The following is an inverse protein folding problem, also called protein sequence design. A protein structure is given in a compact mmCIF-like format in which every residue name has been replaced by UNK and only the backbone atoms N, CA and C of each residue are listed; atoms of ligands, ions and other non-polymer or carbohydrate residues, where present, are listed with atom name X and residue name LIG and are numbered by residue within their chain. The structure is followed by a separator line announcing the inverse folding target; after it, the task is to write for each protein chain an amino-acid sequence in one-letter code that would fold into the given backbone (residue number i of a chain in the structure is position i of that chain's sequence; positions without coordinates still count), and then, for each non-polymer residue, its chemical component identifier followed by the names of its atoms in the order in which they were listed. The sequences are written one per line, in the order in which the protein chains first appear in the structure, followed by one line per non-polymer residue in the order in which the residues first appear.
data_IF_589841188742
#
_entry.id   IF_589841188742
#
_cell.length_a   1.000
_cell.length_b   1.000
_cell.length_c   1.000
_cell.angle_alpha   90.00
_cell.angle_beta   90.00
_cell.angle_gamma   90.00
#
_symmetry.space_group_name_H-M   'P 1'
#
loop_
_entity.id
_entity.type
_entity.pdbx_description
1 polymer ?
#
# COMPACT_ATOMS: atom_id res chain seq x y z
N UNK A 1 -21.83 22.17 -7.50
CA UNK A 1 -20.98 21.82 -7.42
C UNK A 1 -20.21 22.28 -7.11
N UNK A 2 -18.90 22.23 -6.22
CA UNK A 2 -17.60 23.28 -6.14
C UNK A 2 -16.52 23.15 -7.22
N UNK A 3 -16.28 23.98 -8.04
CA UNK A 3 -15.67 24.04 -8.60
C UNK A 3 -14.31 24.40 -8.11
N UNK A 4 -12.89 23.53 -8.25
CA UNK A 4 -11.94 23.36 -7.58
C UNK A 4 -10.84 24.47 -8.74
N UNK A 5 -10.58 25.89 -8.16
CA UNK A 5 -9.75 26.79 -8.68
C UNK A 5 -8.33 26.70 -8.40
N UNK A 6 -7.30 26.90 -9.22
CA UNK A 6 -5.57 26.10 -9.00
C UNK A 6 -5.30 27.97 -8.66
N UNK A 7 -5.40 28.01 -7.21
CA UNK A 7 -4.51 29.48 -7.10
C UNK A 7 -3.01 29.28 -7.33
N UNK A 8 -1.95 28.42 -6.92
CA UNK A 8 -0.96 28.61 -7.52
C UNK A 8 -0.89 27.01 -8.06
N UNK A 9 0.53 27.06 -8.51
CA UNK A 9 1.42 25.71 -9.31
C UNK A 9 2.75 25.73 -9.24
N UNK A 10 3.26 25.07 -8.39
CA UNK A 10 4.84 24.76 -7.74
C UNK A 10 4.80 23.59 -7.39
N UNK A 11 6.48 23.17 -7.12
CA UNK A 11 6.58 21.80 -7.09
C UNK A 11 7.15 21.85 -5.41
N UNK A 12 6.12 20.80 -4.84
CA UNK A 12 6.28 20.31 -3.29
C UNK A 12 7.44 20.16 -2.96
N UNK A 13 8.35 19.22 -3.63
CA UNK A 13 10.04 19.08 -3.26
C UNK A 13 10.54 19.05 -4.81
N UNK A 14 11.49 19.92 -5.19
CA UNK A 14 12.22 19.56 -6.71
C UNK A 14 12.88 18.48 -6.38
N UNK A 15 13.75 18.26 -7.63
CA UNK A 15 14.83 17.12 -7.99
C UNK A 15 15.89 17.61 -7.41
N UNK A 16 16.82 17.03 -6.45
CA UNK A 16 17.84 17.51 -6.06
C UNK A 16 18.90 17.86 -6.82
N UNK A 17 18.91 16.94 -7.92
CA UNK A 17 19.61 16.84 -9.53
C UNK A 17 19.63 16.24 -10.64
N UNK A 18 20.19 16.35 -11.43
CA UNK A 18 20.04 15.38 -12.56
C UNK A 18 19.98 13.85 -12.28
N UNK A 19 18.87 12.84 -13.32
CA UNK A 19 19.09 11.45 -12.87
C UNK A 19 18.30 11.28 -11.62
N UNK A 20 17.99 12.09 -10.48
CA UNK A 20 17.27 11.59 -9.27
C UNK A 20 15.83 12.08 -9.48
N UNK A 21 14.23 11.34 -9.53
CA UNK A 21 13.20 11.59 -9.40
C UNK A 21 12.89 11.36 -8.03
N UNK A 22 11.71 12.39 -7.84
CA UNK A 22 10.98 12.63 -6.37
C UNK A 22 9.32 12.42 -6.97
N UNK A 23 9.49 10.85 -6.00
CA UNK A 23 8.14 10.93 -5.83
C UNK A 23 7.21 10.92 -4.28
N UNK A 24 6.23 11.70 -4.73
CA UNK A 24 5.37 12.15 -3.01
C UNK A 24 4.41 12.43 -3.04
N UNK A 25 4.29 13.10 -1.87
CA UNK A 25 2.76 13.19 -1.63
C UNK A 25 2.02 13.80 -0.33
N UNK A 26 1.13 14.54 -0.30
CA UNK A 26 0.54 15.31 1.30
C UNK A 26 -0.68 14.33 1.37
N UNK A 27 -0.69 14.38 2.78
CA UNK A 27 -1.88 13.18 3.29
C UNK A 27 -2.39 14.43 4.65
N UNK A 28 -3.79 14.53 4.43
CA UNK A 28 -4.13 14.90 5.66
C UNK A 28 -3.80 13.83 6.72
N UNK A 29 -3.41 14.37 8.46
CA UNK A 29 -3.51 13.48 9.54
C UNK A 29 -4.13 13.32 10.38
N UNK A 30 -5.47 14.15 10.36
CA UNK A 30 -6.93 14.64 10.85
C UNK A 30 -7.88 14.49 10.20
N UNK A 31 -9.04 13.97 11.20
CA UNK A 31 -10.43 14.26 10.43
C UNK A 31 -11.13 15.72 9.83
N UNK A 32 -10.21 16.99 10.64
CA UNK A 32 -10.92 17.91 10.69
C UNK A 32 -9.88 19.03 11.06
N UNK A 33 -9.40 19.95 10.69
CA UNK A 33 -7.73 20.85 10.41
C UNK A 33 -7.65 21.11 9.65
N UNK A 34 -6.09 21.57 9.52
CA UNK A 34 -5.10 21.82 8.06
C UNK A 34 -3.79 21.10 8.43
N UNK A 35 -3.72 19.90 9.46
CA UNK A 35 -2.69 19.02 9.53
C UNK A 35 -2.22 18.32 8.49
N UNK A 36 -1.00 18.10 8.00
CA UNK A 36 -0.64 17.49 6.97
C UNK A 36 0.71 16.84 7.30
N UNK A 37 0.89 15.83 6.95
CA UNK A 37 1.92 15.16 6.57
C UNK A 37 2.69 15.00 5.00
N UNK A 38 3.90 15.53 4.49
CA UNK A 38 4.34 14.70 3.74
C UNK A 38 5.57 13.99 3.45
N UNK A 39 5.24 12.79 2.35
CA UNK A 39 5.88 11.55 2.21
C UNK A 39 6.90 11.76 0.84
N UNK A 40 7.87 11.78 1.06
CA UNK A 40 8.96 11.85 -0.66
C UNK A 40 10.02 11.20 -0.23
N UNK A 41 10.14 10.84 -1.29
CA UNK A 41 11.32 9.41 -1.95
C UNK A 41 12.21 10.04 -2.88
N UNK A 42 13.18 9.59 -2.68
CA UNK A 42 14.00 9.89 -3.97
C UNK A 42 14.58 8.54 -4.28
N UNK A 43 14.94 8.57 -5.83
CA UNK A 43 15.05 7.34 -6.39
C UNK A 43 15.84 7.59 -7.19
N UNK A 44 17.19 6.75 -7.58
CA UNK A 44 18.30 7.55 -8.31
C UNK A 44 18.64 6.10 -9.15
N UNK A 45 17.78 4.64 -9.13
CA UNK A 45 17.85 4.21 -10.14
C UNK A 45 16.08 3.23 -10.14
N UNK A 46 15.88 2.76 -10.82
CA UNK A 46 14.75 1.93 -11.49
C UNK A 46 14.32 1.47 -9.99
N UNK A 47 12.73 1.50 -9.69
CA UNK A 47 12.25 0.46 -8.73
C UNK A 47 12.84 0.64 -7.37
N UNK A 48 13.94 1.03 -7.03
CA UNK A 48 14.25 1.37 -5.48
C UNK A 48 14.32 2.86 -5.15
N UNK A 49 14.00 2.73 -3.64
CA UNK A 49 13.98 4.05 -2.85
C UNK A 49 15.25 4.01 -2.12
N UNK A 50 15.89 4.97 -2.37
CA UNK A 50 17.54 5.28 -1.87
C UNK A 50 17.20 5.92 0.01
N UNK A 51 16.33 6.67 -0.49
CA UNK A 51 16.14 7.71 1.01
C UNK A 51 14.52 8.13 0.94
N UNK A 52 13.58 7.98 1.74
CA UNK A 52 12.23 9.01 2.07
C UNK A 52 12.54 9.92 3.15
N UNK A 53 11.24 11.25 2.84
CA UNK A 53 11.52 11.86 4.12
C UNK A 53 10.04 11.96 4.34
N UNK A 54 10.03 12.62 6.05
CA UNK A 54 8.93 13.05 6.38
C UNK A 54 8.99 14.53 6.51
N UNK A 55 8.08 15.41 6.45
CA UNK A 55 7.41 17.15 6.79
C UNK A 55 6.43 16.74 7.72
N UNK A 56 6.34 17.62 8.25
CA UNK A 56 5.05 17.86 9.06
C UNK A 56 4.37 19.75 8.47
N UNK A 57 2.65 19.75 7.58
CA UNK A 57 2.61 21.20 8.30
C UNK A 57 1.18 21.12 9.14
N UNK A 58 1.28 22.42 10.06
CA UNK A 58 0.68 22.83 10.69
C UNK A 58 -0.80 23.86 10.41
N UNK A 59 -0.51 24.11 8.63
CA UNK A 59 -1.23 25.31 8.36
C UNK A 59 -1.99 25.37 6.75
N UNK A 60 -2.22 24.11 6.53
CA UNK A 60 -2.67 23.72 5.82
C UNK A 60 -1.78 23.90 4.48
N UNK A 61 -0.42 23.41 4.69
CA UNK A 61 0.76 23.24 3.61
C UNK A 61 1.08 24.66 2.83
N UNK A 62 1.20 25.69 3.76
CA UNK A 62 1.69 26.82 3.46
C UNK A 62 2.76 26.95 4.07
N UNK A 63 3.41 26.41 5.44
CA UNK A 63 5.20 26.08 5.42
C UNK A 63 4.97 24.43 6.10
N UNK A 64 6.13 24.26 5.98
CA UNK A 64 6.08 22.75 6.24
C UNK A 64 7.36 22.86 6.86
N UNK A 65 8.06 21.92 8.21
CA UNK A 65 8.85 21.58 8.55
C UNK A 65 10.26 21.00 7.96
N UNK A 66 11.25 21.13 8.48
CA UNK A 66 12.51 20.41 7.58
C UNK A 66 12.75 18.70 7.84
N UNK A 67 12.59 18.19 6.75
CA UNK A 67 13.06 17.05 6.37
C UNK A 67 13.23 16.13 7.00
N UNK A 68 12.63 15.20 7.74
CA UNK A 68 12.68 13.92 8.73
C UNK A 68 13.25 12.85 8.01
N UNK A 69 14.66 12.13 7.52
CA UNK A 69 15.04 10.93 6.96
C UNK A 69 13.85 9.93 7.89
N UNK A 70 13.26 9.21 6.68
CA UNK A 70 12.59 7.64 7.48
C UNK A 70 13.80 6.26 6.46
N UNK A 71 14.19 5.89 7.35
CA UNK A 71 14.98 4.62 6.85
C UNK A 71 14.39 3.69 6.03
N UNK A 72 14.33 3.48 4.84
CA UNK A 72 13.62 2.76 3.47
C UNK A 72 15.05 1.88 3.50
N UNK A 73 16.36 1.86 3.54
CA UNK A 73 16.98 0.56 3.96
C UNK A 73 17.52 0.42 5.21
N UNK A 74 17.95 -1.04 5.81
CA UNK A 74 18.18 -1.28 7.09
C UNK A 74 18.62 -3.36 6.35
N UNK A 75 19.64 -2.93 7.66
CA UNK A 75 20.54 -4.33 7.65
C UNK A 75 19.96 -5.45 7.87
N UNK A 76 19.82 -6.95 7.15
CA UNK A 76 19.36 -8.01 7.52
C UNK A 76 20.14 -9.08 7.20
N UNK A 77 20.14 -10.33 8.04
CA UNK A 77 20.42 -11.34 8.10
C UNK A 77 21.08 -12.18 6.90
N UNK A 78 19.81 -11.93 6.22
CA UNK A 78 19.19 -12.52 5.50
C UNK A 78 19.09 -11.99 3.92
N UNK A 79 19.69 -11.03 4.23
CA UNK A 79 19.77 -9.98 2.79
C UNK A 79 19.15 -8.21 3.32
N UNK A 80 19.24 -7.62 2.52
CA UNK A 80 18.90 -5.95 2.28
C UNK A 80 17.27 -5.74 2.65
N UNK A 81 16.91 -5.27 3.90
CA UNK A 81 15.67 -4.56 4.04
C UNK A 81 15.74 -3.55 3.66
N UNK A 82 14.26 -3.63 2.87
CA UNK A 82 13.65 -2.27 2.15
C UNK A 82 12.14 -1.95 2.73
N UNK A 83 11.97 -0.87 2.40
CA UNK A 83 10.87 -0.22 2.24
C UNK A 83 10.15 0.67 1.45
N UNK A 84 9.01 0.76 1.31
CA UNK A 84 8.33 1.32 -0.08
C UNK A 84 7.27 2.00 0.66
N UNK A 85 6.80 3.80 1.23
CA UNK A 85 6.04 3.83 1.69
C UNK A 85 5.22 4.54 0.79
N UNK A 86 3.75 4.72 0.97
CA UNK A 86 2.67 5.04 -0.09
C UNK A 86 1.76 6.18 0.85
N UNK A 87 2.08 6.88 2.00
CA UNK A 87 0.86 8.25 2.38
C UNK A 87 0.45 7.15 3.46
N UNK A 88 -0.34 7.88 3.92
CA UNK A 88 -1.44 7.69 4.78
C UNK A 88 -2.76 8.48 4.73
N UNK A 89 -3.57 7.54 5.49
CA UNK A 89 -5.12 7.87 5.49
C UNK A 89 -5.64 8.71 6.49
N UNK A 90 -7.03 8.98 6.74
CA UNK A 90 -7.60 9.00 7.49
C UNK A 90 -9.08 8.93 8.05
N UNK A 91 -8.94 7.62 8.59
CA UNK A 91 -10.59 7.22 8.74
C UNK A 91 -11.43 8.00 9.43
N UNK A 92 -12.68 8.14 8.36
CA UNK A 92 -13.42 9.07 8.49
C UNK A 92 -14.51 9.07 9.53
N UNK A 93 -14.52 7.65 9.78
CA UNK A 93 -15.48 6.89 11.12
C UNK A 93 -14.63 7.04 12.22
N UNK A 94 -13.81 6.42 12.96
CA UNK A 94 -12.58 6.44 13.69
C UNK A 94 -11.90 7.69 14.17
N UNK A 95 -11.72 8.80 13.08
CA UNK A 95 -10.77 9.73 13.60
C UNK A 95 -9.42 9.26 13.06
N UNK A 96 -9.04 8.18 13.04
CA UNK A 96 -7.62 7.58 13.53
C UNK A 96 -6.22 7.99 11.95
N UNK A 97 -5.59 8.21 12.09
CA UNK A 97 -4.73 8.20 11.03
C UNK A 97 -4.06 6.65 10.62
N UNK A 98 -4.17 6.37 9.32
CA UNK A 98 -3.21 4.77 9.55
C UNK A 98 -2.85 5.51 7.83
N UNK A 99 -1.18 4.66 8.35
CA UNK A 99 -0.07 4.64 7.70
C UNK A 99 -0.21 3.22 6.86
N UNK A 100 -0.02 3.00 5.31
CA UNK A 100 0.39 1.47 5.10
C UNK A 100 1.78 1.52 4.05
N UNK A 101 2.30 0.36 4.05
CA UNK A 101 3.25 0.44 3.21
C UNK A 101 3.99 -1.06 3.37
N UNK A 102 4.86 -0.89 2.45
CA UNK A 102 5.55 -2.24 1.87
C UNK A 102 6.78 -2.86 2.57
N UNK A 103 6.99 -3.57 2.98
CA UNK A 103 8.35 -3.62 3.47
C UNK A 103 9.15 -5.18 3.01
N UNK A 104 9.99 -5.44 3.01
CA UNK A 104 10.62 -7.01 2.67
C UNK A 104 12.36 -6.79 2.93
N UNK A 105 12.77 -8.09 2.86
CA UNK A 105 13.98 -8.61 2.72
C UNK A 105 14.35 -9.36 1.61
N UNK A 106 15.22 -8.43 0.09
CA UNK A 106 15.78 -9.40 -0.23
C UNK A 106 17.05 -9.66 -0.44
N UNK A 107 17.06 -10.76 -0.92
CA UNK A 107 18.57 -11.63 -0.60
C UNK A 107 19.78 -10.78 -1.20
N UNK A 108 19.45 -10.57 -2.54
CA UNK A 108 20.78 -9.93 -3.25
C UNK A 108 20.74 -8.32 -3.58
N UNK A 109 19.50 -7.29 -2.67
CA UNK A 109 19.02 -5.98 -2.84
C UNK A 109 18.42 -6.21 -4.64
N UNK A 110 17.83 -7.05 -5.66
CA UNK A 110 17.45 -6.77 -6.61
C UNK A 110 16.15 -6.63 -6.37
N UNK A 111 15.52 -5.75 -7.03
CA UNK A 111 14.28 -5.11 -7.02
C UNK A 111 12.76 -5.89 -6.70
N UNK A 112 13.22 -7.12 -7.98
CA UNK A 112 12.63 -7.72 -8.69
C UNK A 112 12.14 -9.04 -7.66
N UNK A 113 13.21 -9.13 -7.14
CA UNK A 113 12.90 -10.56 -5.56
C UNK A 113 12.02 -9.73 -4.52
N UNK A 114 11.01 -8.37 -4.51
CA UNK A 114 10.37 -7.86 -4.13
C UNK A 114 8.86 -8.63 -4.24
N UNK A 115 8.52 -8.77 -5.78
CA UNK A 115 7.72 -9.76 -6.55
C UNK A 115 7.26 -11.21 -5.22
N UNK A 116 7.81 -12.00 -4.97
CA UNK A 116 8.45 -12.81 -3.77
C UNK A 116 8.14 -12.12 -2.59
N UNK A 117 8.82 -10.95 -1.63
CA UNK A 117 9.57 -10.84 -0.49
C UNK A 117 8.70 -9.98 0.04
N UNK A 118 7.93 -8.93 -0.70
CA UNK A 118 7.27 -7.99 -0.13
C UNK A 118 6.00 -8.48 0.93
N UNK A 119 5.80 -7.68 1.91
CA UNK A 119 5.05 -7.95 2.56
C UNK A 119 4.45 -6.64 2.93
N UNK A 120 3.19 -6.48 3.15
CA UNK A 120 2.17 -4.77 3.74
C UNK A 120 2.18 -4.65 5.06
N UNK A 121 2.59 -3.84 5.52
CA UNK A 121 2.42 -3.45 6.98
C UNK A 121 1.78 -2.06 7.49
N UNK A 122 1.05 -2.02 8.62
CA UNK A 122 0.40 -0.88 9.20
C UNK A 122 0.52 -0.33 10.15
N UNK A 123 0.15 0.92 9.89
CA UNK A 123 0.90 1.73 11.40
C UNK A 123 -0.88 2.66 11.91
N UNK A 124 -1.33 2.85 13.11
CA UNK A 124 -2.15 3.57 13.59
C UNK A 124 -2.09 4.72 14.96
N UNK A 125 -2.03 5.87 14.33
CA UNK A 125 -2.18 7.00 15.07
C UNK A 125 -3.46 7.97 15.32
N UNK A 126 -3.65 8.28 16.63
CA UNK A 126 -4.41 9.11 17.03
C UNK A 126 -4.24 10.94 17.42
N UNK A 127 -2.46 11.07 17.20
CA UNK A 127 -2.14 12.42 16.99
C UNK A 127 -1.61 13.04 15.87
N UNK A 128 -2.03 12.44 14.41
CA UNK A 128 -1.72 12.33 13.44
C UNK A 128 -0.63 12.22 12.70
N UNK A 129 0.16 11.16 13.62
CA UNK A 129 1.49 10.25 13.10
C UNK A 129 2.87 10.55 13.74
N UNK A 130 2.63 11.20 15.25
CA UNK A 130 3.49 11.73 16.03
C UNK A 130 4.20 10.44 16.86
N UNK A 131 2.91 9.93 17.09
CA UNK A 131 3.33 8.66 18.05
C UNK A 131 2.56 7.17 17.19
N UNK A 132 2.75 6.24 17.39
CA UNK A 132 2.36 5.26 16.69
C UNK A 132 1.21 4.13 18.29
N UNK A 133 0.21 3.77 17.94
CA UNK A 133 -0.35 2.90 19.14
C UNK A 133 -0.13 1.72 18.41
N UNK A 134 -0.01 1.48 16.72
CA UNK A 134 0.11 -0.27 16.65
C UNK A 134 1.00 0.61 15.54
N UNK A 135 2.39 -0.59 15.08
CA UNK A 135 3.39 -0.52 14.01
C UNK A 135 3.65 -2.41 13.67
N UNK A 136 3.03 -2.80 13.06
CA UNK A 136 2.83 -4.05 12.55
C UNK A 136 3.01 -4.66 11.47
N UNK A 137 3.12 -5.87 10.97
CA UNK A 137 2.56 -6.55 9.56
C UNK A 137 1.06 -6.65 9.64
N UNK A 138 0.70 -7.13 8.41
CA UNK A 138 -0.61 -7.04 8.19
C UNK A 138 -0.68 -8.46 8.09
N UNK A 139 -1.21 -9.50 9.18
CA UNK A 139 -1.62 -10.60 8.81
C UNK A 139 -3.13 -11.13 8.94
N UNK A 140 -3.66 -11.55 8.13
CA UNK A 140 -4.81 -12.30 7.95
C UNK A 140 -5.57 -12.89 9.44
N UNK A 141 -6.71 -12.56 9.72
CA UNK A 141 -7.43 -13.06 11.02
C UNK A 141 -7.78 -14.76 10.59
N UNK A 142 -6.97 -15.60 11.44
CA UNK A 142 -7.11 -17.11 11.52
C UNK A 142 -5.80 -17.69 11.75
N UNK A 143 -5.91 -18.45 12.42
CA UNK A 143 -4.57 -19.09 13.15
C UNK A 143 -3.65 -20.02 12.58
N UNK A 144 -3.56 -20.02 11.12
CA UNK A 144 -3.22 -20.56 10.13
C UNK A 144 -2.07 -19.37 9.66
N UNK A 145 -2.66 -18.34 9.75
CA UNK A 145 -1.39 -17.37 9.25
C UNK A 145 -1.00 -16.86 9.85
N UNK A 146 0.53 -16.10 9.49
CA UNK A 146 1.99 -15.94 10.40
C UNK A 146 2.45 -14.81 9.93
N UNK A 147 3.40 -14.19 10.43
CA UNK A 147 4.30 -13.32 9.40
C UNK A 147 4.89 -14.08 8.10
N UNK A 148 4.70 -15.17 7.28
CA UNK A 148 5.36 -16.07 6.65
C UNK A 148 4.25 -16.15 5.71
N UNK A 149 3.45 -17.16 5.92
CA UNK A 149 2.34 -17.26 5.44
C UNK A 149 0.80 -16.21 5.77
N UNK A 150 1.21 -15.09 5.22
CA UNK A 150 0.40 -13.92 5.99
C UNK A 150 -0.95 -13.47 5.60
N UNK A 151 -1.31 -14.01 4.61
CA UNK A 151 -2.44 -13.74 3.71
C UNK A 151 -2.84 -15.25 3.02
N UNK A 152 -4.28 -15.34 3.06
CA UNK A 152 -4.87 -16.75 1.93
C UNK A 152 -3.71 -16.84 0.64
N UNK A 153 -3.25 -17.86 0.27
CA UNK A 153 -2.64 -18.02 -0.96
C UNK A 153 -1.29 -17.25 -1.48
N UNK A 154 -1.04 -16.16 0.07
CA UNK A 154 0.37 -15.61 0.05
C UNK A 154 1.67 -16.16 0.86
N UNK A 155 2.94 -16.61 0.56
CA UNK A 155 3.87 -16.99 1.12
C UNK A 155 5.07 -16.07 0.80
N UNK A 156 5.43 -16.17 2.47
CA UNK A 156 6.76 -15.11 1.85
C UNK A 156 8.24 -16.02 1.12
N UNK A 157 8.76 -15.17 0.00
CA UNK A 157 9.70 -15.79 -0.52
C UNK A 157 9.15 -16.45 -1.68
N UNK A 158 7.77 -16.99 -1.73
CA UNK A 158 7.26 -17.74 -3.28
C UNK A 158 6.81 -16.74 -3.83
N UNK A 159 5.84 -15.86 -3.05
CA UNK A 159 4.77 -15.00 -3.76
C UNK A 159 4.50 -13.93 -2.58
N UNK A 160 3.62 -12.35 -3.41
CA UNK A 160 3.68 -11.50 -2.53
C UNK A 160 2.18 -10.88 -2.55
N UNK A 161 1.99 -9.76 -1.60
CA UNK A 161 1.31 -8.59 -1.77
C UNK A 161 1.63 -7.23 -1.37
N UNK A 162 1.35 -7.02 -1.83
CA UNK A 162 1.61 -4.99 -2.28
C UNK A 162 0.81 -3.92 -2.65
N UNK A 163 1.67 -2.49 -1.89
CA UNK A 163 0.91 -1.21 -2.68
C UNK A 163 1.88 -1.22 -3.95
N UNK A 164 1.56 -1.06 -5.11
CA UNK A 164 2.51 -1.05 -6.21
C UNK A 164 2.58 0.90 -6.67
N UNK A 165 1.30 1.36 -6.48
CA UNK A 165 1.49 3.05 -6.30
C UNK A 165 0.53 3.93 -5.70
N UNK A 166 0.67 5.31 -5.84
CA UNK A 166 0.15 6.18 -4.78
C UNK A 166 -1.76 6.31 -4.67
N UNK A 167 -2.20 5.83 -6.19
CA UNK A 167 -3.88 5.11 -5.96
C UNK A 167 -4.26 4.17 -5.26
N UNK A 168 -3.64 3.31 -4.81
CA UNK A 168 -3.95 2.15 -3.83
C UNK A 168 -3.83 2.95 -2.37
N UNK A 169 -4.74 3.62 -1.92
CA UNK A 169 -4.62 4.33 -0.90
C UNK A 169 -6.08 3.61 -0.26
N UNK A 170 -5.99 3.45 0.99
CA UNK A 170 -7.48 2.54 1.83
C UNK A 170 -8.56 3.93 1.55
N UNK A 171 -9.64 3.10 2.18
CA UNK A 171 -11.03 3.87 2.03
C UNK A 171 -11.68 3.01 2.57
N UNK A 172 -12.63 4.26 3.31
CA UNK A 172 -13.81 3.26 3.90
C UNK A 172 -14.80 3.47 3.79
N UNK A 173 -15.84 2.38 3.92
CA UNK A 173 -17.39 1.78 3.02
C UNK A 173 -18.02 2.38 3.84
N UNK A 174 -19.73 2.11 3.29
CA UNK A 174 -20.05 3.24 4.49
C UNK A 174 -20.70 2.21 5.79
N UNK A 175 -20.00 0.87 6.11
CA UNK A 175 -20.31 0.17 7.05
C UNK A 175 -18.71 0.25 7.97
N UNK A 176 -18.49 0.95 7.60
CA UNK A 176 -16.90 1.37 8.45
C UNK A 176 -15.70 0.66 8.28
N UNK A 177 -15.98 -0.43 7.24
CA UNK A 177 -14.89 -1.12 6.94
C UNK A 177 -13.79 -0.64 6.07
N UNK A 178 -12.56 -0.80 6.35
CA UNK A 178 -11.51 0.02 5.76
C UNK A 178 -11.24 -1.47 4.72
N UNK A 179 -10.70 -0.53 3.25
CA UNK A 179 -10.92 -1.39 2.11
C UNK A 179 -9.37 -0.80 1.47
N UNK A 180 -8.26 -1.55 1.21
CA UNK A 180 -7.55 -0.95 0.55
C UNK A 180 -7.13 -2.09 -1.03
N UNK A 181 -7.40 -1.52 -1.85
CA UNK A 181 -6.78 -1.75 -3.21
C UNK A 181 -5.35 -2.30 -3.39
N UNK A 182 -5.23 -3.54 -3.56
CA UNK A 182 -3.75 -4.06 -3.49
C UNK A 182 -3.44 -4.87 -4.39
N UNK A 183 -1.79 -5.59 -4.53
CA UNK A 183 -1.56 -5.92 -6.02
C UNK A 183 -1.22 -7.38 -5.02
N UNK A 184 -1.36 -8.41 -5.94
CA UNK A 184 -0.41 -9.79 -5.48
C UNK A 184 0.03 -9.94 -7.26
N UNK A 185 1.32 -10.94 -6.27
CA UNK A 185 1.92 -11.87 -7.41
C UNK A 185 1.23 -13.31 -7.36
N UNK A 186 0.81 -13.67 -8.73
CA UNK A 186 -0.05 -15.28 -8.48
C UNK A 186 1.36 -16.08 -8.23
N UNK A 187 0.98 -17.00 -8.02
CA UNK A 187 1.72 -18.53 -7.40
C UNK A 187 1.06 -19.34 -8.16
N UNK A 188 2.56 -20.18 -9.06
CA UNK A 188 1.84 -21.58 -9.72
C UNK A 188 1.80 -22.50 -8.92
N UNK A 189 1.88 -23.64 -9.17
CA UNK A 189 1.19 -25.18 -8.69
C UNK A 189 2.45 -25.44 -7.60
N UNK A 190 3.75 -24.87 -7.48
CA UNK A 190 4.79 -24.97 -7.19
C UNK A 190 5.22 -23.33 -5.84
N UNK A 191 4.14 -23.11 -5.52
CA UNK A 191 3.97 -22.01 -4.92
C UNK A 191 4.94 -20.78 -4.73
N UNK A 192 5.26 -20.96 -6.18
CA UNK A 192 6.36 -19.68 -6.49
C UNK A 192 5.78 -18.52 -7.26
N UNK A 193 5.97 -17.52 -7.56
CA UNK A 193 5.67 -16.42 -8.58
C UNK A 193 5.67 -16.60 -10.22
N UNK A 194 4.80 -16.52 -11.05
CA UNK A 194 4.41 -16.76 -12.18
C UNK A 194 4.09 -15.55 -12.81
N UNK A 195 4.38 -15.25 -14.15
CA UNK A 195 4.52 -13.89 -14.62
C UNK A 195 3.66 -14.44 -16.23
N UNK A 196 2.02 -14.77 -16.54
CA UNK A 196 1.60 -14.88 -17.42
C UNK A 196 1.51 -14.25 -18.32
N UNK A 197 2.06 -12.91 -17.93
CA UNK A 197 2.27 -11.85 -19.41
C UNK A 197 3.64 -11.84 -19.80
N UNK A 198 3.22 -11.20 -21.15
CA UNK A 198 4.76 -11.16 -21.79
C UNK A 198 5.55 -9.41 -21.31
N UNK A 199 5.04 -9.26 -19.88
CA UNK A 199 5.59 -8.08 -19.60
C UNK A 199 6.90 -8.08 -18.68
N UNK A 200 7.12 -6.98 -18.18
CA UNK A 200 8.11 -7.90 -16.94
C UNK A 200 8.36 -7.99 -15.43
N UNK A 201 6.43 -7.64 -14.62
CA UNK A 201 5.84 -8.18 -13.82
C UNK A 201 4.53 -8.40 -14.38
N UNK A 202 4.04 -8.85 -13.48
CA UNK A 202 2.07 -9.20 -13.29
C UNK A 202 2.44 -9.52 -11.75
N UNK A 203 0.74 -8.88 -12.04
CA UNK A 203 -0.13 -8.64 -10.73
C UNK A 203 -1.59 -9.03 -10.41
N UNK A 204 -1.81 -9.28 -10.00
CA UNK A 204 -3.37 -9.47 -9.55
C UNK A 204 -4.43 -8.33 -9.04
N UNK A 205 -5.27 -7.82 -8.81
CA UNK A 205 -5.88 -6.87 -8.45
C UNK A 205 -6.70 -7.47 -7.30
N UNK A 206 -6.60 -7.18 -5.93
CA UNK A 206 -7.13 -7.84 -4.63
C UNK A 206 -7.68 -6.25 -3.73
N UNK A 207 -8.59 -6.44 -3.14
CA UNK A 207 -8.97 -6.07 -1.98
C UNK A 207 -8.64 -6.51 -0.68
N UNK A 208 -8.06 -5.37 0.07
CA UNK A 208 -8.03 -6.42 1.41
C UNK A 208 -8.67 -5.04 2.17
N UNK A 209 -9.53 -6.31 3.67
CA UNK A 209 -10.59 -5.59 4.23
C UNK A 209 -9.97 -5.41 5.44
N UNK A 210 -9.98 -4.24 6.37
CA UNK A 210 -10.06 -4.10 7.81
C UNK A 210 -11.16 -3.95 8.57
N UNK A 211 -11.20 -4.24 9.70
CA UNK A 211 -12.46 -4.00 10.50
C UNK A 211 -11.67 -3.58 12.05
N UNK A 212 -11.95 -2.73 12.26
CA UNK A 212 -11.20 -1.96 13.53
C UNK A 212 -11.61 -3.19 14.64
N UNK A 213 -10.87 -3.00 15.42
CA UNK A 213 -11.01 -4.53 16.71
C UNK A 213 -10.25 -3.67 17.90
N UNK A 214 -10.69 -2.71 18.43
CA UNK A 214 -9.53 -1.40 19.86
C UNK A 214 -9.04 -0.73 18.62
N UNK A 215 -7.58 -0.90 18.84
CA UNK A 215 -7.24 0.21 18.32
C UNK A 215 -5.96 -0.47 17.35
N UNK A 216 -6.48 -2.11 16.91
CA UNK A 216 -5.60 -2.76 15.42
C UNK A 216 -6.40 -2.97 14.66
N UNK A 217 -6.62 -3.33 13.60
CA UNK A 217 -7.08 -4.27 12.34
C UNK A 217 -7.24 -5.07 12.41
N UNK A 218 -8.44 -5.85 12.00
CA UNK A 218 -8.46 -7.45 12.03
C UNK A 218 -8.48 -7.51 10.43
N UNK A 219 -7.52 -7.87 9.74
CA UNK A 219 -7.54 -7.98 8.54
C UNK A 219 -8.34 -9.46 7.54
N UNK A 220 -9.35 -9.35 6.86
CA UNK A 220 -9.68 -10.29 6.11
C UNK A 220 -9.04 -9.91 4.62
N UNK A 221 -9.62 -11.06 3.64
CA UNK A 221 -8.89 -11.57 2.32
C UNK A 221 -10.40 -11.58 1.48
N UNK A 222 -10.78 -10.33 0.02
CA UNK A 222 -11.54 -11.11 -0.84
C UNK A 222 -10.83 -10.70 -1.86
N UNK A 223 -10.63 -11.97 -2.89
CA UNK A 223 -10.49 -11.89 -4.40
C UNK A 223 -11.49 -11.10 -5.18
N UNK A 224 -11.02 -10.13 -5.86
CA UNK A 224 -11.99 -9.63 -6.56
C UNK A 224 -12.36 -9.92 -8.02
N UNK A 225 -13.71 -10.34 -7.38
CA UNK A 225 -15.00 -11.17 -8.48
C UNK A 225 -14.69 -10.21 -9.70
N UNK A 226 -14.56 -10.01 -10.57
CA UNK A 226 -14.83 -8.92 -11.85
C UNK A 226 -15.63 -7.83 -11.69
N UNK A 227 -15.70 -6.95 -11.04
CA UNK A 227 -16.54 -5.75 -10.83
C UNK A 227 -17.32 -5.19 -12.20
N UNK A 228 -18.67 -6.25 -12.70
CA UNK A 228 -19.03 -5.93 -14.28
C UNK A 228 -20.10 -4.75 -13.59
N UNK A 229 -19.71 -3.30 -13.82
CA UNK A 229 -20.02 -2.25 -13.88
C UNK A 229 -21.56 -2.33 -15.03
N UNK A 230 -22.54 -3.38 -14.66
CA UNK A 230 -23.66 -3.13 -15.70
C UNK A 230 -24.30 -2.05 -15.51
N UNK A 231 -23.51 -1.05 -16.43
CA UNK A 231 -24.35 -0.12 -17.25
C UNK A 231 -25.57 -1.04 -17.47
N UNK A 232 -26.77 -0.78 -17.91
CA UNK A 232 -27.72 -1.17 -18.71
C UNK A 232 -27.65 -1.15 -20.05
N UNK A 233 -27.11 -2.00 -20.82
CA UNK A 233 -27.41 -1.71 -22.01
C UNK A 233 -27.76 -3.34 -22.13
N UNK A 234 -29.10 -3.80 -22.47
CA UNK A 234 -29.56 -5.23 -23.58
C UNK A 234 -28.34 -5.26 -24.85
N UNK A 235 -27.63 -6.19 -24.71
CA UNK A 235 -27.56 -7.15 -25.94
C UNK A 235 -27.10 -8.18 -25.74
N UNK A 236 -27.67 -9.40 -26.26
CA UNK A 236 -27.20 -10.75 -25.72
C UNK A 236 -25.76 -11.17 -26.49
N UNK A 237 -25.09 -11.74 -26.38
CA UNK A 237 -24.41 -12.66 -26.67
C UNK A 237 -22.99 -13.14 -25.61
N UNK A 238 -23.01 -15.13 -25.04
CA UNK A 238 -22.01 -15.46 -25.39
C UNK A 238 -20.58 -15.34 -24.70
N UNK A 239 -20.63 -15.32 -23.43
CA UNK A 239 -18.56 -15.89 -23.71
C UNK A 239 -18.32 -16.43 -21.82
N UNK A 240 -18.17 -17.68 -21.53
CA UNK A 240 -18.00 -18.47 -20.56
C UNK A 240 -16.46 -18.03 -19.69
N UNK A 241 -16.85 -17.76 -18.65
CA UNK A 241 -15.65 -17.16 -17.94
C UNK A 241 -15.29 -18.53 -17.06
N UNK A 242 -13.81 -18.33 -16.98
CA UNK A 242 -13.09 -19.86 -16.17
C UNK A 242 -13.49 -20.09 -15.03
N UNK A 243 -13.79 -20.84 -14.15
CA UNK A 243 -14.44 -21.51 -12.82
C UNK A 243 -13.18 -21.52 -12.01
N UNK A 244 -13.31 -20.63 -11.13
CA UNK A 244 -12.17 -20.65 -9.51
C UNK A 244 -12.82 -22.04 -9.02
N UNK A 245 -12.53 -23.13 -8.66
CA UNK A 245 -12.43 -24.26 -7.90
C UNK A 245 -12.23 -23.91 -6.38
N UNK A 246 -13.65 -23.35 -5.85
CA UNK A 246 -13.01 -23.62 -3.78
C UNK A 246 -12.80 -25.08 -3.77
N UNK A 247 -11.29 -25.13 -3.28
CA UNK A 247 -11.33 -26.71 -2.38
C UNK A 247 -11.96 -26.98 -1.24
N UNK A 248 -12.62 -27.34 -1.41
CA UNK A 248 -13.07 -27.93 0.43
C UNK A 248 -12.74 -29.07 0.91
N UNK A 249 -11.92 -29.15 1.89
CA UNK A 249 -11.33 -30.14 2.77
C UNK A 249 -10.58 -29.87 4.01
#
# INVERSE_FOLDING_TARGET
MLRAEVTKREALVPSPGPGIGVLGGSYYTEKTGGRLISIHSLTSRPDTVDAAFLRSSEDNGRTWSDPTPWAMKFDHADGTGRRHPRGGYVDPVSGRYVSVWTEGVLPSDDPLEGMRNWALHYSVSVDGGRTLLVDEQIVHEGKQYDATHHLPGVVKGGNCVMIGDLGQRPLTLSDGLLMIPVQSTPAGADGVYVNPGAGYTYTDCLMLLGRWDGDHLRWTFRSASSVSLSGRHEDSSNRQSPSWQTARS
#
